data_IF_074925133688
#
_entry.id   IF_074925133688
#
_cell.length_a   1.000
_cell.length_b   1.000
_cell.length_c   1.000
_cell.angle_alpha   90.00
_cell.angle_beta   90.00
_cell.angle_gamma   90.00
#
_symmetry.space_group_name_H-M   'P 1'
#
loop_
_entity.id
_entity.type
_entity.pdbx_description
1 polymer ?
#
# COMPACT_ATOMS: atom_id res chain seq x y z
N UNK A 1 5.28 5.10 -23.93
CA UNK A 1 5.89 4.67 -23.38
C UNK A 1 4.81 3.08 -22.22
N UNK A 2 5.31 1.78 -22.18
CA UNK A 2 4.60 0.98 -21.37
C UNK A 2 5.21 1.50 -19.57
N UNK A 3 4.10 1.94 -19.11
CA UNK A 3 5.11 2.08 -17.70
C UNK A 3 5.35 0.74 -17.08
N UNK A 4 6.27 0.98 -15.81
CA UNK A 4 6.57 -0.27 -14.93
C UNK A 4 5.88 -0.79 -14.18
N UNK A 5 6.62 -2.46 -13.47
CA UNK A 5 6.17 -2.92 -12.65
C UNK A 5 7.34 -3.17 -11.84
N UNK A 6 7.17 -3.92 -10.77
CA UNK A 6 8.20 -4.16 -9.91
C UNK A 6 7.80 -4.78 -8.41
N UNK A 7 6.47 -4.79 -8.57
CA UNK A 7 6.20 -5.56 -6.79
C UNK A 7 7.18 -7.25 -7.13
N UNK A 8 7.97 -7.84 -6.03
CA UNK A 8 8.24 -8.96 -6.40
C UNK A 8 7.22 -9.93 -5.60
N UNK A 9 6.91 -11.62 -5.32
CA UNK A 9 5.89 -11.96 -4.48
C UNK A 9 6.18 -11.81 -3.50
N UNK A 10 5.08 -12.09 -2.44
CA UNK A 10 4.70 -11.73 -1.36
C UNK A 10 5.46 -12.46 -0.52
N UNK A 11 6.07 -11.89 0.56
CA UNK A 11 7.50 -12.51 1.53
C UNK A 11 6.61 -13.52 1.98
N UNK A 12 5.47 -13.14 2.52
CA UNK A 12 4.58 -14.32 3.59
C UNK A 12 5.41 -14.24 5.27
N UNK A 13 5.98 -13.37 5.72
CA UNK A 13 6.44 -13.61 7.03
C UNK A 13 5.86 -12.87 7.95
N UNK A 14 6.17 -13.45 9.30
CA UNK A 14 4.45 -13.01 10.46
C UNK A 14 4.45 -11.67 10.08
N UNK A 15 3.48 -11.28 10.58
CA UNK A 15 3.26 -9.83 10.66
C UNK A 15 1.87 -10.19 11.60
N UNK A 16 1.87 -8.63 12.12
CA UNK A 16 0.30 -8.16 12.48
C UNK A 16 -0.56 -8.57 11.64
N UNK A 17 -1.73 -8.98 12.33
CA UNK A 17 -3.16 -9.19 11.58
C UNK A 17 -4.08 -8.20 11.90
N UNK A 18 -4.86 -7.29 10.99
CA UNK A 18 -5.44 -6.16 11.38
C UNK A 18 -6.47 -6.90 12.21
N UNK A 19 -7.52 -8.12 11.37
CA UNK A 19 -8.75 -8.62 12.47
C UNK A 19 -8.43 -9.14 13.70
N UNK A 20 -7.42 -8.47 14.28
CA UNK A 20 -7.21 -9.17 15.39
C UNK A 20 -7.26 -7.99 16.71
N UNK A 21 -6.75 -7.05 15.85
CA UNK A 21 -7.03 -5.33 16.48
C UNK A 21 -7.69 -4.43 16.35
N UNK A 22 -8.78 -4.62 15.22
CA UNK A 22 -9.60 -3.42 14.94
C UNK A 22 -11.25 -3.88 15.70
N UNK A 23 -11.25 -2.47 16.18
CA UNK A 23 -12.15 -2.82 16.86
C UNK A 23 -13.88 -3.78 16.69
N UNK A 24 -14.43 -5.07 17.35
CA UNK A 24 -14.94 -5.42 17.36
C UNK A 24 -16.42 -4.67 17.83
N UNK A 25 -17.55 -4.83 16.97
CA UNK A 25 -18.64 -4.16 17.86
C UNK A 25 -19.29 -5.15 18.40
N UNK A 26 -18.62 -5.24 19.52
CA UNK A 26 -19.23 -6.32 20.62
C UNK A 26 -19.48 -7.33 20.22
N UNK A 27 -18.40 -8.69 20.66
CA UNK A 27 -18.99 -10.12 20.95
C UNK A 27 -19.33 -11.38 19.71
N UNK A 28 -18.05 -11.88 19.25
CA UNK A 28 -18.31 -13.13 19.25
C UNK A 28 -17.94 -13.66 17.73
N UNK A 29 -17.77 -12.78 16.72
CA UNK A 29 -17.61 -13.39 15.44
C UNK A 29 -16.84 -12.38 14.45
N UNK A 30 -15.72 -12.77 13.73
CA UNK A 30 -14.75 -12.20 12.97
C UNK A 30 -15.02 -10.31 12.72
N UNK A 31 -14.48 -9.69 13.64
CA UNK A 31 -14.80 -8.48 13.99
C UNK A 31 -14.75 -7.83 12.33
N UNK A 32 -15.19 -7.23 11.84
CA UNK A 32 -15.10 -6.11 10.82
C UNK A 32 -15.91 -4.87 11.34
N UNK A 33 -14.69 -3.89 12.18
CA UNK A 33 -15.46 -2.47 12.51
C UNK A 33 -16.58 -1.92 11.35
N UNK A 34 -17.75 -1.47 12.23
CA UNK A 34 -19.22 -0.67 11.07
C UNK A 34 -18.15 0.56 10.47
N UNK A 35 -18.00 0.75 9.06
CA UNK A 35 -17.57 1.74 8.60
C UNK A 35 -18.32 2.42 8.08
N UNK A 36 -18.23 3.40 7.42
CA UNK A 36 -19.28 4.11 6.37
C UNK A 36 -19.91 3.79 5.01
N UNK A 37 -20.55 3.55 4.15
CA UNK A 37 -20.99 2.84 3.32
C UNK A 37 -20.06 3.32 2.05
N UNK A 38 -18.98 4.53 1.85
CA UNK A 38 -18.73 5.48 1.35
C UNK A 38 -17.26 5.88 1.86
N UNK A 39 -16.33 5.67 1.03
CA UNK A 39 -15.48 6.86 1.42
C UNK A 39 -14.16 7.07 0.46
N UNK A 40 -13.58 8.41 0.53
CA UNK A 40 -13.15 8.69 -0.69
C UNK A 40 -12.05 10.22 -0.43
N UNK A 41 -10.90 9.62 0.16
CA UNK A 41 -9.90 10.52 0.73
C UNK A 41 -9.23 10.58 -0.44
N UNK A 42 -9.10 10.04 -1.75
CA UNK A 42 -8.18 10.12 -3.10
C UNK A 42 -8.63 11.77 -3.92
N UNK A 43 -9.98 12.10 -3.51
CA UNK A 43 -10.74 13.35 -3.90
C UNK A 43 -10.15 14.43 -3.46
N UNK A 44 -9.72 14.22 -2.67
CA UNK A 44 -8.82 15.57 -1.34
C UNK A 44 -7.46 16.39 -2.32
N UNK A 45 -7.45 15.49 -3.01
CA UNK A 45 -5.93 15.43 -3.29
C UNK A 45 -6.16 15.64 -5.13
N UNK A 46 -5.24 16.16 -5.76
CA UNK A 46 -4.82 16.20 -7.39
C UNK A 46 -3.62 15.96 -7.81
N UNK A 47 -2.89 16.14 -8.69
CA UNK A 47 -1.60 15.91 -9.40
C UNK A 47 -0.63 15.13 -9.16
N UNK A 48 -1.43 14.03 -8.98
CA UNK A 48 -0.43 12.08 -8.12
C UNK A 48 0.65 12.75 -9.32
N UNK A 49 1.93 12.04 -8.89
CA UNK A 49 3.40 11.59 -9.53
C UNK A 49 3.26 10.42 -9.93
N UNK A 50 3.98 9.99 -11.36
CA UNK A 50 4.34 9.34 -11.58
C UNK A 50 5.50 8.45 -10.61
N UNK A 51 6.43 9.56 -10.68
CA UNK A 51 8.22 9.76 -9.48
C UNK A 51 8.80 8.07 -9.92
N UNK A 52 9.08 8.14 -11.58
CA UNK A 52 9.74 6.95 -11.96
C UNK A 52 8.98 6.18 -12.00
N UNK A 53 8.24 5.46 -11.56
CA UNK A 53 7.00 4.34 -11.83
C UNK A 53 7.06 4.18 -13.53
N UNK A 54 7.39 4.80 -14.62
CA UNK A 54 7.27 4.42 -16.20
C UNK A 54 8.59 4.53 -16.46
N UNK A 55 10.01 4.46 -15.77
CA UNK A 55 11.21 4.33 -16.21
C UNK A 55 11.78 3.22 -15.20
N UNK A 56 11.40 2.94 -13.87
CA UNK A 56 12.25 1.77 -13.27
C UNK A 56 10.60 1.05 -12.38
N UNK A 57 10.94 0.23 -11.87
CA UNK A 57 10.35 -1.09 -11.28
C UNK A 57 10.06 -0.61 -9.80
N UNK A 58 9.76 0.79 -9.98
CA UNK A 58 10.16 1.40 -8.44
C UNK A 58 8.13 1.36 -7.23
N UNK A 59 7.48 0.49 -8.03
CA UNK A 59 6.25 1.36 -7.89
C UNK A 59 5.64 0.74 -6.27
N UNK A 60 6.80 0.38 -5.83
CA UNK A 60 6.46 -0.19 -4.00
C UNK A 60 6.93 1.60 -3.59
N UNK A 61 8.44 1.72 -3.92
CA UNK A 61 8.53 3.11 -3.36
C UNK A 61 8.01 4.36 -3.58
N UNK A 62 7.02 4.11 -4.96
CA UNK A 62 5.53 5.37 -5.54
C UNK A 62 4.64 5.35 -4.69
N UNK A 63 4.48 3.91 -3.83
CA UNK A 63 3.07 3.79 -3.14
C UNK A 63 3.72 4.41 -2.22
N UNK A 64 4.54 3.97 -1.63
CA UNK A 64 4.77 4.75 -0.13
C UNK A 64 4.38 6.21 -0.41
N UNK A 65 5.32 6.96 -1.13
CA UNK A 65 5.46 8.32 -1.15
C UNK A 65 3.78 8.86 -1.48
N UNK A 66 2.93 8.07 -2.17
CA UNK A 66 1.43 7.85 -2.39
C UNK A 66 0.99 7.93 -0.96
N UNK A 67 1.40 7.05 0.22
CA UNK A 67 0.27 6.52 0.77
C UNK A 67 0.80 7.88 2.17
N UNK A 68 2.39 8.14 1.86
CA UNK A 68 3.11 9.68 3.01
C UNK A 68 1.70 10.38 2.47
N UNK A 69 2.26 11.18 1.28
CA UNK A 69 0.89 12.25 0.48
C UNK A 69 -0.47 11.83 1.43
N UNK A 70 -0.89 10.82 1.47
CA UNK A 70 -2.12 10.70 1.74
C UNK A 70 -2.53 11.09 3.03
N UNK A 71 -1.78 10.39 4.01
CA UNK A 71 -1.89 10.19 5.16
C UNK A 71 -1.59 11.89 5.69
N UNK A 72 -0.30 11.99 5.63
CA UNK A 72 0.00 13.67 5.47
C UNK A 72 -1.28 14.84 5.72
N UNK A 73 -1.94 14.89 3.93
CA UNK A 73 -2.62 15.54 3.71
C UNK A 73 -4.35 15.36 4.46
N UNK A 74 -4.36 14.61 4.72
CA UNK A 74 -5.74 13.91 6.28
C UNK A 74 -5.31 14.24 7.57
N UNK A 75 -4.49 14.31 8.12
CA UNK A 75 -3.85 14.27 9.14
C UNK A 75 -2.77 14.77 10.03
N UNK A 76 -2.28 15.84 8.79
CA UNK A 76 -1.18 16.73 9.34
C UNK A 76 -1.24 17.74 8.23
N UNK A 77 0.63 18.54 8.17
CA UNK A 77 0.59 19.32 6.79
C UNK A 77 0.48 18.08 6.15
N UNK A 78 0.33 18.59 4.41
CA UNK A 78 0.68 17.58 3.50
C UNK A 78 2.01 17.56 2.85
N UNK A 79 2.71 16.08 3.16
CA UNK A 79 4.41 16.07 2.69
C UNK A 79 4.42 15.12 1.71
N UNK A 80 4.43 15.50 -0.05
CA UNK A 80 4.42 14.52 -0.95
C UNK A 80 6.26 14.13 -1.24
N UNK A 81 6.52 12.80 -0.85
CA UNK A 81 7.71 12.84 -1.07
C UNK A 81 8.16 13.03 -2.21
N UNK A 82 9.34 13.54 -2.57
CA UNK A 82 9.82 13.72 -3.73
C UNK A 82 10.79 12.50 -4.34
N UNK A 83 10.83 12.44 -5.64
CA UNK A 83 11.64 11.02 -6.34
C UNK A 83 12.84 11.17 -5.83
N UNK A 84 13.69 12.03 -5.09
CA UNK A 84 15.08 11.34 -4.67
C UNK A 84 14.44 10.56 -3.60
N UNK A 85 13.83 11.10 -2.64
CA UNK A 85 13.67 10.22 -1.54
C UNK A 85 12.27 8.88 -2.17
N UNK A 86 12.15 8.73 -3.37
CA UNK A 86 11.41 6.99 -3.44
C UNK A 86 12.40 6.69 -3.94
N UNK A 87 14.21 7.13 -5.27
CA UNK A 87 15.13 6.57 -5.29
C UNK A 87 15.69 6.03 -4.23
N UNK A 88 15.95 6.72 -2.69
CA UNK A 88 16.95 6.33 -1.68
C UNK A 88 15.77 5.02 -0.37
N UNK A 89 14.30 5.31 -0.77
CA UNK A 89 13.68 4.03 -0.42
C UNK A 89 13.80 2.72 -1.27
N UNK A 90 13.67 3.21 -2.90
CA UNK A 90 13.93 1.79 -3.76
C UNK A 90 15.08 1.44 -3.55
N UNK A 91 16.56 2.02 -3.23
CA UNK A 91 17.68 1.48 -2.91
C UNK A 91 17.96 0.74 -2.06
N UNK A 92 17.26 0.74 -0.85
CA UNK A 92 17.03 0.05 0.55
C UNK A 92 16.50 -1.77 -0.17
N UNK A 93 16.38 -1.95 -1.25
CA UNK A 93 16.22 -3.56 -1.39
C UNK A 93 17.52 -3.31 -2.57
N UNK A 94 17.98 -2.49 -3.47
CA UNK A 94 18.51 -2.54 -4.52
C UNK A 94 19.85 -1.21 -4.74
N UNK A 95 20.53 -1.60 -4.05
CA UNK A 95 21.74 -1.11 -3.59
C UNK A 95 22.94 -0.79 -4.65
N UNK A 96 22.60 -1.46 -5.04
CA UNK A 96 23.45 -1.48 -6.13
C UNK A 96 22.72 -0.47 -7.92
N UNK A 97 21.39 -0.27 -8.10
CA UNK A 97 20.85 0.65 -8.78
C UNK A 97 20.98 2.13 -8.69
N UNK A 98 21.66 2.07 -9.90
CA UNK A 98 21.56 4.41 -9.51
C UNK A 98 20.87 5.01 -10.55
N UNK A 99 20.16 5.99 -10.29
CA UNK A 99 18.46 6.49 -11.24
C UNK A 99 19.36 7.30 -12.12
N UNK A 100 20.75 7.92 -12.04
CA UNK A 100 21.51 8.31 -12.99
C UNK A 100 22.04 7.48 -14.21
N UNK A 101 22.34 6.19 -13.85
CA UNK A 101 23.08 4.88 -14.41
C UNK A 101 21.86 4.71 -15.68
N UNK A 102 22.41 3.65 -16.84
CA UNK A 102 21.64 3.35 -18.09
C UNK A 102 21.04 1.43 -17.75
N UNK A 103 20.21 1.33 -18.63
CA UNK A 103 20.09 -0.51 -18.43
C UNK A 103 21.37 -0.97 -18.80
N UNK A 104 22.28 -0.86 -19.21
CA UNK A 104 23.63 -1.59 -19.53
C UNK A 104 24.47 -1.60 -18.33
N UNK A 105 24.63 -0.76 -17.09
CA UNK A 105 25.24 -0.74 -16.44
C UNK A 105 24.57 -1.39 -14.71
N UNK A 106 23.63 -0.38 -14.32
CA UNK A 106 22.82 -0.38 -13.34
C UNK A 106 21.59 0.89 -12.96
N UNK A 107 21.04 1.42 -14.31
CA UNK A 107 20.26 1.95 -14.04
C UNK A 107 18.69 1.30 -14.09
N UNK A 108 17.86 2.49 -14.51
CA UNK A 108 16.31 1.66 -15.12
C UNK A 108 16.55 0.96 -16.23
N UNK A 109 15.84 -0.22 -15.84
CA UNK A 109 15.63 -1.15 -16.93
C UNK A 109 17.02 -2.29 -16.78
N UNK A 110 18.23 -2.00 -16.13
CA UNK A 110 19.30 -2.54 -16.02
C UNK A 110 18.67 -4.02 -15.19
N UNK A 111 20.02 -4.82 -14.54
CA UNK A 111 20.10 -6.02 -14.05
C UNK A 111 20.01 -6.02 -12.58
N UNK A 112 19.93 -3.91 -12.19
CA UNK A 112 19.90 -3.90 -10.59
C UNK A 112 18.51 -3.13 -10.67
N UNK A 113 17.58 -2.75 -11.14
CA UNK A 113 16.26 -2.66 -11.64
C UNK A 113 15.29 -3.63 -11.20
N UNK A 114 15.58 -4.41 -9.66
CA UNK A 114 15.06 -5.49 -9.41
C UNK A 114 13.36 -5.30 -8.80
N UNK A 115 13.24 -4.47 -8.36
CA UNK A 115 11.70 -4.23 -8.13
C UNK A 115 11.37 -3.96 -6.67
N UNK A 116 11.22 -4.72 -5.75
CA UNK A 116 10.66 -4.36 -4.33
C UNK A 116 9.43 -5.84 -4.24
N UNK A 117 9.67 -6.22 -2.63
CA UNK A 117 8.64 -6.94 -1.73
C UNK A 117 7.75 -6.20 -0.65
N UNK A 118 6.84 -5.78 -0.66
CA UNK A 118 6.02 -4.69 0.00
C UNK A 118 6.18 -4.82 1.69
N UNK A 119 6.43 -6.20 2.15
CA UNK A 119 6.28 -6.47 3.22
C UNK A 119 8.04 -6.23 3.96
N UNK A 120 8.84 -6.81 3.14
CA UNK A 120 10.41 -6.14 3.30
C UNK A 120 10.90 -4.66 3.41
N UNK A 121 9.84 -3.69 2.64
CA UNK A 121 9.90 -2.26 2.40
C UNK A 121 9.02 -1.70 4.07
N UNK A 122 7.76 -2.82 4.11
CA UNK A 122 7.59 -2.04 5.53
C UNK A 122 8.35 -2.20 6.65
N UNK A 123 8.61 -3.41 6.51
CA UNK A 123 9.89 -3.56 7.70
C UNK A 123 10.97 -3.01 7.59
N UNK A 124 11.59 -2.30 6.64
CA UNK A 124 12.48 -1.01 6.35
C UNK A 124 12.00 0.19 7.37
N UNK A 125 10.72 0.49 6.51
CA UNK A 125 10.05 1.76 6.98
C UNK A 125 9.77 1.31 9.20
N UNK A 126 9.33 0.42 9.57
CA UNK A 126 9.40 0.04 10.67
C UNK A 126 10.52 0.14 11.58
N UNK A 127 11.65 -0.11 11.30
CA UNK A 127 12.75 -0.38 11.63
C UNK A 127 13.61 0.73 11.57
N UNK A 128 13.50 1.32 10.77
CA UNK A 128 14.34 2.79 9.92
C UNK A 128 14.14 3.79 9.82
N UNK A 129 12.53 3.97 9.52
CA UNK A 129 11.94 5.20 8.87
C UNK A 129 11.72 5.33 7.55
N UNK A 130 11.14 6.00 6.69
CA UNK A 130 10.74 6.35 5.40
C UNK A 130 12.23 7.61 5.38
N UNK A 131 12.73 8.02 3.71
CA UNK A 131 13.84 8.88 3.89
C UNK A 131 12.75 10.14 4.02
N UNK A 132 11.61 10.55 4.52
CA UNK A 132 10.70 11.51 4.88
C UNK A 132 11.51 11.87 6.25
N UNK A 133 11.97 10.98 6.86
CA UNK A 133 12.58 11.15 8.32
C UNK A 133 11.00 10.62 9.43
N UNK A 134 9.75 9.79 8.76
CA UNK A 134 8.95 9.59 9.55
C UNK A 134 8.92 7.65 9.62
N UNK A 135 8.95 7.54 10.74
CA UNK A 135 9.06 5.99 11.49
C UNK A 135 7.66 5.48 11.05
N UNK A 136 7.55 4.56 10.51
CA UNK A 136 6.23 3.97 10.62
C UNK A 136 6.33 2.88 12.49
N UNK A 137 4.80 3.26 12.70
CA UNK A 137 4.53 2.63 14.40
C UNK A 137 4.50 0.89 14.43
N UNK A 138 4.02 0.82 13.25
CA UNK A 138 3.69 -0.50 13.28
C UNK A 138 3.28 -1.02 11.68
N UNK A 139 2.75 -1.84 11.23
CA UNK A 139 1.85 -2.57 9.86
C UNK A 139 1.61 -3.66 10.23
N UNK A 140 0.43 -4.29 9.29
CA UNK A 140 -0.30 -4.86 9.09
C UNK A 140 -0.80 -5.68 8.19
N UNK A 141 -0.81 -7.28 7.96
CA UNK A 141 -1.86 -7.59 6.63
C UNK A 141 -3.69 -7.22 7.04
N UNK A 142 -4.49 -7.03 5.82
CA UNK A 142 -5.07 -7.09 5.60
C UNK A 142 -5.46 -7.89 4.69
N UNK A 143 -7.08 -9.05 5.64
CA UNK A 143 -7.63 -10.14 4.50
C UNK A 143 -8.38 -9.70 3.44
N UNK A 144 -7.60 -9.25 2.11
CA UNK A 144 -8.08 -8.76 1.00
C UNK A 144 -9.13 -10.04 0.21
N UNK A 145 -9.37 -10.81 0.88
CA UNK A 145 -10.45 -12.01 0.59
C UNK A 145 -12.03 -11.33 1.30
N UNK A 146 -11.45 -10.44 2.43
CA UNK A 146 -12.59 -10.05 2.86
C UNK A 146 -12.83 -8.63 2.90
N UNK A 147 -13.79 -8.02 1.70
CA UNK A 147 -13.96 -6.84 1.61
C UNK A 147 -14.31 -6.06 2.99
N UNK A 148 -15.08 -6.53 3.45
CA UNK A 148 -15.48 -5.99 4.74
C UNK A 148 -14.16 -5.19 5.87
N UNK A 149 -13.09 -5.62 5.28
CA UNK A 149 -12.37 -5.80 6.36
C UNK A 149 -11.41 -4.79 5.42
N UNK A 150 -11.41 -4.65 4.50
CA UNK A 150 -10.66 -3.64 3.43
C UNK A 150 -11.25 -2.57 3.72
N UNK A 151 -12.71 -2.84 3.29
CA UNK A 151 -13.04 -1.24 3.56
C UNK A 151 -13.13 -0.69 5.05
N UNK A 152 -13.35 -1.42 6.20
CA UNK A 152 -13.01 -0.88 7.61
C UNK A 152 -11.60 -0.36 7.50
N UNK A 153 -10.52 -0.82 6.46
CA UNK A 153 -8.84 -0.61 6.80
C UNK A 153 -8.70 0.65 6.25
N UNK A 154 -9.51 0.95 5.08
CA UNK A 154 -9.61 2.00 4.21
C UNK A 154 -10.51 3.23 5.04
N UNK A 155 -11.38 2.83 5.37
CA UNK A 155 -12.06 3.86 6.54
C UNK A 155 -11.59 4.33 7.73
N UNK A 156 -10.61 3.62 8.54
CA UNK A 156 -10.02 4.06 10.08
C UNK A 156 -8.48 4.33 9.50
N UNK A 157 -7.60 4.07 8.46
CA UNK A 157 -6.12 4.22 8.21
C UNK A 157 -6.66 5.59 6.95
N UNK A 158 -7.42 5.53 6.06
CA UNK A 158 -7.23 6.58 5.13
C UNK A 158 -7.13 6.13 3.69
N UNK A 159 -5.77 4.75 4.07
CA UNK A 159 -5.04 4.13 2.75
C UNK A 159 -4.77 2.66 3.08
N UNK A 160 -5.01 2.29 1.75
CA UNK A 160 -4.22 1.10 1.88
C UNK A 160 -2.70 0.33 0.96
N UNK A 161 -1.98 -0.19 1.08
CA UNK A 161 -1.08 -0.53 0.10
C UNK A 161 -1.57 -2.49 -0.15
N UNK A 162 -1.63 -2.13 -1.14
CA UNK A 162 -2.15 -3.05 -2.29
C UNK A 162 -0.74 -3.88 -3.15
N UNK A 163 -0.78 -5.27 -2.72
CA UNK A 163 0.12 -6.06 -4.30
C UNK A 163 -0.94 -6.32 -5.09
N UNK A 164 -0.98 -6.24 -6.21
CA UNK A 164 -1.70 -6.55 -7.49
C UNK A 164 -0.92 -7.94 -8.89
N UNK A 165 -1.45 -8.26 -9.13
CA UNK A 165 -0.71 -9.21 -10.36
C UNK A 165 -1.28 -8.21 -11.46
N UNK A 166 -0.76 -7.54 -12.56
CA UNK A 166 -1.49 -6.87 -13.68
C UNK A 166 -1.30 -7.68 -14.70
N UNK A 167 -2.58 -7.65 -15.59
CA UNK A 167 -2.42 -8.16 -16.78
C UNK A 167 -1.88 -7.66 -18.04
N UNK A 168 -1.85 -8.05 -19.03
CA UNK A 168 -1.41 -6.48 -20.39
C UNK A 168 -2.61 -5.99 -20.96
N UNK A 169 -3.85 -6.63 -20.76
CA UNK A 169 -5.41 -5.84 -20.47
C UNK A 169 -5.51 -4.86 -20.24
N UNK A 170 -4.75 -4.73 -18.65
CA UNK A 170 -5.02 -3.33 -17.50
C UNK A 170 -4.39 -2.18 -18.37
N UNK A 171 -3.28 -2.96 -19.21
CA UNK A 171 -2.40 -1.34 -19.20
C UNK A 171 -3.68 -0.69 -20.80
N UNK A 172 -4.12 -1.32 -21.27
CA UNK A 172 -5.39 -0.85 -22.41
C UNK A 172 -6.33 -0.35 -21.92
N UNK A 173 -7.05 -0.67 -20.56
CA UNK A 173 -8.15 -0.24 -19.95
C UNK A 173 -7.57 0.98 -18.77
N UNK A 174 -6.43 1.05 -18.71
CA UNK A 174 -6.28 2.26 -17.63
C UNK A 174 -5.72 2.98 -18.99
N UNK A 175 -5.25 2.88 -20.34
CA UNK A 175 -5.04 4.22 -21.07
C UNK A 175 -6.54 4.35 -21.95
N UNK A 176 -7.38 3.69 -21.73
CA UNK A 176 -8.62 4.10 -22.10
C UNK A 176 -9.59 4.52 -21.14
N UNK A 177 -9.16 5.01 -19.93
CA UNK A 177 -9.53 5.29 -18.80
C UNK A 177 -11.44 4.16 -18.49
N UNK A 178 -10.53 3.14 -18.36
CA UNK A 178 -11.63 1.77 -17.76
C UNK A 178 -11.23 1.32 -16.54
N UNK A 179 -12.41 1.29 -15.55
CA UNK A 179 -11.96 0.10 -14.50
C UNK A 179 -11.44 -1.30 -14.89
N UNK A 180 -10.39 -1.76 -14.29
CA UNK A 180 -9.22 -2.69 -14.13
C UNK A 180 -10.55 -3.82 -14.17
N UNK A 181 -10.11 -5.24 -14.75
CA UNK A 181 -11.03 -6.13 -15.03
C UNK A 181 -10.14 -7.22 -15.09
N UNK A 182 -10.79 -8.61 -14.52
CA UNK A 182 -10.21 -10.12 -15.05
C UNK A 182 -9.97 -10.47 -16.46
N UNK A 183 -9.62 -9.63 -17.14
CA UNK A 183 -9.79 -10.08 -18.76
C UNK A 183 -9.39 -11.55 -19.25
N UNK A 184 -10.60 -12.27 -19.35
CA UNK A 184 -9.82 -14.01 -20.06
C UNK A 184 -9.03 -13.58 -21.27
N UNK A 185 -8.75 -14.70 -20.21
CA UNK A 185 -7.28 -15.37 -21.67
C UNK A 185 -5.92 -14.13 -22.03
N UNK A 186 -5.97 -13.16 -20.95
CA UNK A 186 -5.00 -11.86 -21.06
C UNK A 186 -3.75 -12.74 -19.93
N UNK A 187 -2.58 -12.15 -20.79
CA UNK A 187 -1.37 -12.69 -19.79
C UNK A 187 -0.95 -11.85 -18.66
N UNK A 188 -0.45 -12.22 -17.90
CA UNK A 188 0.09 -11.93 -16.73
C UNK A 188 1.33 -11.25 -17.17
N UNK A 189 1.24 -9.87 -16.90
CA UNK A 189 2.25 -8.83 -17.36
C UNK A 189 3.16 -8.85 -16.35
N UNK A 190 2.77 -8.55 -15.27
CA UNK A 190 3.91 -8.11 -14.08
C UNK A 190 3.10 -7.86 -12.59
N UNK A 191 3.96 -7.77 -11.73
CA UNK A 191 3.24 -7.21 -10.33
C UNK A 191 3.69 -6.27 -10.12
N UNK A 192 2.42 -5.76 -9.36
CA UNK A 192 2.45 -3.95 -9.42
C UNK A 192 1.99 -3.49 -7.55
N UNK A 193 2.73 -2.64 -7.10
CA UNK A 193 2.33 -2.32 -5.62
C UNK A 193 1.73 -0.92 -6.14
N UNK A 194 0.22 -1.03 -5.00
CA UNK A 194 -0.49 0.83 -5.49
C UNK A 194 -1.01 1.10 -4.35
N UNK A 195 -1.32 2.39 -3.94
CA UNK A 195 -2.36 3.12 -2.80
C UNK A 195 -3.46 2.39 -3.44
N UNK A 196 -4.11 2.53 -2.54
CA UNK A 196 -6.13 2.38 -2.34
C UNK A 196 -5.91 3.39 -1.26
N UNK A 197 -7.16 4.18 -1.20
CA UNK A 197 -7.52 5.45 -0.95
C UNK A 197 -8.96 5.61 -0.73
N UNK A 198 -9.86 5.07 -1.12
CA UNK A 198 -11.62 4.92 -1.47
C UNK A 198 -11.99 3.67 -2.15
N UNK A 199 -13.40 3.82 -1.62
CA UNK A 199 -14.55 3.15 -2.36
C UNK A 199 -15.53 3.50 -2.29
N UNK A 200 -16.52 3.95 -3.65
CA UNK A 200 -18.04 3.57 -3.53
C UNK A 200 -18.42 3.47 -5.02
N UNK A 201 -18.89 2.29 -5.55
CA UNK A 201 -19.38 0.94 -4.57
C UNK A 201 -18.26 0.01 -4.74
N UNK A 202 -17.07 0.00 -5.98
CA UNK A 202 -15.68 0.21 -6.14
C UNK A 202 -14.21 0.41 -5.23
N UNK A 203 -13.29 -0.45 -4.80
CA UNK A 203 -12.32 0.13 -4.35
C UNK A 203 -11.51 0.94 -5.84
N UNK A 204 -10.87 2.09 -5.21
CA UNK A 204 -10.38 3.60 -5.93
C UNK A 204 -8.81 3.32 -5.61
N UNK A 205 -8.00 3.81 -6.51
CA UNK A 205 -6.87 3.39 -6.41
C UNK A 205 -5.53 4.45 -7.39
N UNK A 206 -4.56 4.78 -6.80
CA UNK A 206 -3.73 5.82 -7.59
C UNK A 206 -2.48 4.69 -8.24
N UNK A 207 -2.57 4.53 -9.45
CA UNK A 207 -1.19 4.01 -10.30
C UNK A 207 -0.54 4.94 -11.09
N UNK A 208 0.29 5.18 -11.44
CA UNK A 208 0.86 6.46 -12.63
C UNK A 208 0.82 7.44 -12.32
N UNK A 209 0.82 8.23 -11.52
CA UNK A 209 -0.46 9.55 -11.18
C UNK A 209 -1.50 9.49 -11.76
N UNK A 210 -2.32 8.48 -12.00
CA UNK A 210 -3.95 8.96 -12.09
C UNK A 210 -4.57 8.18 -11.19
N UNK A 211 -5.98 8.32 -10.77
CA UNK A 211 -6.29 7.45 -10.23
C UNK A 211 -7.64 6.40 -11.16
N UNK A 212 -7.84 5.16 -10.56
CA UNK A 212 -8.79 4.52 -11.05
C UNK A 212 -9.36 3.61 -10.29
N UNK A 213 -10.21 2.36 -10.61
CA UNK A 213 -10.65 1.53 -9.93
C UNK A 213 -10.78 0.21 -10.02
N UNK A 214 -11.21 -1.05 -9.60
CA UNK A 214 -11.24 -2.04 -9.81
C UNK A 214 -13.21 -2.41 -10.17
N UNK A 215 -13.07 -2.97 -11.22
CA UNK A 215 -14.39 -3.68 -10.92
C UNK A 215 -14.41 -5.01 -10.18
N UNK A 216 -15.00 -5.03 -9.81
CA UNK A 216 -15.69 -6.37 -8.83
C UNK A 216 -14.76 -8.01 -8.84
N UNK A 217 -14.55 -8.26 -10.62
CA UNK A 217 -14.72 -9.23 -11.07
C UNK A 217 -12.62 -8.96 -11.06
N UNK A 218 -12.22 -8.03 -11.27
CA UNK A 218 -11.05 -8.17 -10.69
C UNK A 218 -9.92 -8.48 -9.09
N UNK A 219 -11.38 -7.54 -8.20
CA UNK A 219 -10.77 -8.14 -6.99
C UNK A 219 -10.64 -9.29 -6.42
N UNK A 220 -11.67 -10.27 -7.23
CA UNK A 220 -12.20 -11.32 -6.80
C UNK A 220 -11.35 -12.56 -8.13
N UNK A 221 -10.81 -12.12 -8.84
CA UNK A 221 -9.99 -12.32 -10.09
C UNK A 221 -9.03 -13.42 -10.02
N UNK A 222 -8.76 -14.45 -10.57
CA UNK A 222 -7.75 -15.38 -10.59
C UNK A 222 -7.15 -15.68 -12.17
N UNK A 223 -5.98 -15.60 -12.05
CA UNK A 223 -5.40 -15.75 -13.78
C UNK A 223 -4.54 -17.10 -13.54
N UNK A 224 -4.40 -17.75 -13.99
CA UNK A 224 -3.43 -19.36 -13.89
C UNK A 224 -3.29 -19.91 -12.33
N UNK A 225 -4.44 -19.47 -11.71
CA UNK A 225 -4.62 -20.10 -10.11
C UNK A 225 -4.00 -19.09 -9.46
N UNK A 226 -3.61 -17.63 -9.78
CA UNK A 226 -2.98 -16.82 -8.92
C UNK A 226 -3.90 -15.56 -8.85
N UNK A 227 -4.02 -15.29 -7.67
CA UNK A 227 -5.03 -14.02 -7.21
C UNK A 227 -5.08 -13.06 -8.36
N UNK A 228 -5.75 -11.74 -8.52
CA UNK A 228 -5.25 -10.53 -9.32
C UNK A 228 -4.53 -9.94 -7.99
N UNK A 229 -5.77 -9.76 -6.55
CA UNK A 229 -4.85 -8.87 -5.88
C UNK A 229 -4.37 -10.14 -4.82
N UNK A 230 -2.95 -10.37 -4.43
CA UNK A 230 -2.45 -10.50 -3.45
C UNK A 230 -2.12 -10.60 -2.36
N UNK A 231 -1.95 -9.32 -1.86
CA UNK A 231 -1.24 -8.62 -0.62
C UNK A 231 -2.22 -7.53 -0.70
N UNK A 232 -2.53 -7.33 0.71
CA UNK A 232 -2.83 -6.08 0.88
C UNK A 232 -2.12 -5.50 2.80
N UNK A 233 -2.13 -3.88 2.82
CA UNK A 233 -1.44 -3.59 3.97
C UNK A 233 -1.72 -2.44 4.63
N UNK A 234 -2.27 -2.35 5.94
CA UNK A 234 -2.37 -0.91 6.57
C UNK A 234 -0.80 -0.76 7.07
N UNK A 235 -0.51 0.42 7.09
CA UNK A 235 0.68 1.26 8.05
C UNK A 235 0.53 2.58 8.83
N UNK A 236 0.75 1.60 9.87
CA UNK A 236 0.20 2.84 11.35
C UNK A 236 1.65 3.90 11.36
N UNK A 237 1.42 4.72 10.56
CA UNK A 237 2.18 6.08 11.21
C UNK A 237 2.07 6.78 12.40
N UNK A 238 2.65 7.84 13.01
CA UNK A 238 2.64 8.41 13.64
C UNK A 238 1.32 9.44 14.11
N UNK A 239 0.97 10.24 12.68
CA UNK A 239 -0.41 10.69 12.61
C UNK A 239 -1.14 10.23 12.48
N UNK A 240 -1.58 9.27 12.69
CA UNK A 240 -2.68 8.54 13.16
C UNK A 240 -3.14 8.42 14.77
N UNK A 241 -1.88 8.55 15.60
CA UNK A 241 -2.20 8.06 16.60
C UNK A 241 -2.90 9.40 17.28
N UNK A 242 -3.65 9.22 18.22
CA UNK A 242 -4.64 10.50 18.29
C UNK A 242 -5.58 10.84 17.45
N UNK A 243 -5.94 10.40 16.15
CA UNK A 243 -6.63 10.73 15.68
C UNK A 243 -8.43 9.87 16.29
N UNK A 244 -9.15 10.51 15.42
CA UNK A 244 -10.61 10.16 15.74
C UNK A 244 -10.73 8.69 15.67
N UNK A 245 -10.84 8.47 14.05
CA UNK A 245 -11.00 6.94 13.31
C UNK A 245 -9.76 5.88 13.92
N UNK A 246 -8.89 6.54 14.41
CA UNK A 246 -7.92 5.74 14.77
C UNK A 246 -8.33 5.24 16.10
N UNK A 247 -8.77 6.23 17.18
CA UNK A 247 -8.95 5.46 18.49
C UNK A 247 -10.15 4.91 18.71
N UNK A 248 -11.29 5.21 17.63
CA UNK A 248 -12.46 4.55 17.77
C UNK A 248 -12.43 3.22 17.21
N UNK A 249 -11.28 2.87 15.83
CA UNK A 249 -11.41 1.99 15.28
C UNK A 249 -10.01 0.57 15.74
N UNK A 250 -9.05 1.28 16.65
CA UNK A 250 -8.06 0.39 16.81
C UNK A 250 -8.26 0.10 18.19
N UNK A 251 -7.91 -1.18 18.64
CA UNK A 251 -8.08 -1.91 20.52
C UNK A 251 -6.70 -1.81 20.33
N UNK A 252 -6.03 -0.40 20.81
CA UNK A 252 -4.55 0.03 21.36
C UNK A 252 -3.84 -1.47 21.88
N UNK A 253 -4.68 -1.72 22.90
CA UNK A 253 -4.57 -3.10 24.04
C UNK A 253 -3.90 -4.01 23.55
N UNK A 254 -4.95 -4.88 22.41
CA UNK A 254 -4.66 -5.73 21.47
C UNK A 254 -3.75 -5.46 20.40
N UNK A 255 -3.19 -4.64 19.94
CA UNK A 255 -2.44 -3.85 18.91
C UNK A 255 -1.01 -4.40 20.05
N UNK A 256 -1.18 -3.53 20.64
CA UNK A 256 0.27 -4.16 22.01
C UNK A 256 0.69 -5.41 22.09
N UNK A 257 -0.46 -5.94 22.39
CA UNK A 257 -0.10 -7.47 22.57
C UNK A 257 0.26 -8.35 21.18
N UNK A 258 -0.27 -8.40 20.36
CA UNK A 258 -0.03 -8.87 19.44
C UNK A 258 1.50 -8.52 18.49
N UNK A 259 1.58 -6.85 18.77
CA UNK A 259 2.74 -6.37 18.48
C UNK A 259 3.82 -7.42 19.48
N UNK A 260 3.61 -7.60 20.67
CA UNK A 260 4.60 -8.16 21.51
C UNK A 260 4.33 -9.82 20.99
N UNK A 261 3.70 -10.61 20.90
CA UNK A 261 3.50 -11.98 19.87
C UNK A 261 4.30 -11.89 19.14
N UNK A 262 4.41 -11.58 18.02
CA UNK A 262 5.01 -11.47 16.60
C UNK A 262 6.61 -11.50 16.90
N UNK A 263 6.71 -9.92 17.52
CA UNK A 263 8.41 -9.02 17.55
C UNK A 263 8.97 -9.57 19.03
N UNK A 264 8.62 -10.11 19.83
CA UNK A 264 8.97 -10.05 21.53
C UNK A 264 9.34 -8.63 21.91
N UNK A 265 9.07 -7.94 21.66
CA UNK A 265 9.08 -6.45 22.02
C UNK A 265 8.16 -5.55 22.49
N UNK A 266 8.19 -4.28 22.89
CA UNK A 266 6.62 -3.70 23.66
C UNK A 266 6.91 -3.07 22.43
N UNK A 267 5.44 -2.62 21.65
CA UNK A 267 5.57 -1.26 20.66
C UNK A 267 5.95 -0.18 21.36
N UNK A 268 6.55 0.75 20.96
CA UNK A 268 7.20 1.45 21.05
C UNK A 268 5.80 3.10 20.36
N UNK A 269 5.41 3.45 21.26
CA UNK A 269 4.31 4.95 20.95
C UNK A 269 5.12 5.83 20.69
N UNK A 270 5.58 6.79 19.96
CA UNK A 270 5.78 8.53 19.63
C UNK A 270 5.44 8.79 20.96
N UNK A 271 5.79 9.93 21.68
CA UNK A 271 5.60 10.62 23.04
C UNK A 271 4.29 11.69 22.78
N UNK A 272 3.39 11.42 23.42
CA UNK A 272 1.80 12.19 22.72
C UNK A 272 2.09 13.79 22.65
N UNK A 273 2.54 14.57 21.28
CA UNK A 273 2.79 16.06 21.14
C UNK A 273 1.80 16.64 22.11
N UNK A 274 2.15 17.91 22.80
CA UNK A 274 1.57 18.51 23.89
C UNK A 274 1.03 19.42 23.32
#
# INVERSE_FOLDING_TARGET
>A
MPFKYGRRAPKQAPALRLSTFVAPSALGRKPVPTHPKTEDYLAKLSDWQVLGNDVAGDCNAVTWANLRRLVTANLSTENYPSQREVWEFYQTQNPGFDPAGTADDNGPGSGQDQGMEIQTGLEYLHVNGGPDGVKAVAFATVDHTNLAEVQAALAIFGGIWLGITVLDANQDEFAAHKPWTDVRGSKIDGGHAILAGGYTPDVRFITWGTETEFAPSFWNGKVQGTPLVEEAWVVIWPEHLGSKTFLEGVNLAQLEADYKAVTGRTLALPPAEV
#
